data_IF_912951985384
#
_entry.id   IF_912951985384
#
_cell.length_a   1.000
_cell.length_b   1.000
_cell.length_c   1.000
_cell.angle_alpha   90.00
_cell.angle_beta   90.00
_cell.angle_gamma   90.00
#
_symmetry.space_group_name_H-M   'P 1'
#
loop_
_entity.id
_entity.type
_entity.pdbx_description
1 polymer ?
#
# COMPACT_ATOMS: atom_id res chain seq x y z
N UNK A 1 5.60 2.17 17.10
CA UNK A 1 4.12 0.97 17.06
C UNK A 1 4.62 -0.20 16.32
N UNK A 2 4.98 -0.31 15.46
CA UNK A 2 6.05 -1.36 14.48
C UNK A 2 7.03 -2.57 15.20
N UNK A 3 7.95 -1.36 15.08
CA UNK A 3 9.58 -2.04 15.95
C UNK A 3 9.19 -2.28 17.22
N UNK A 4 8.21 -1.92 17.83
CA UNK A 4 8.05 -2.70 19.41
C UNK A 4 6.62 -3.85 19.16
N UNK A 5 6.54 -4.70 18.41
CA UNK A 5 5.46 -5.60 17.92
C UNK A 5 4.06 -4.97 18.37
N UNK A 6 3.67 -3.69 18.03
CA UNK A 6 2.19 -3.36 18.71
C UNK A 6 1.21 -3.13 17.77
N UNK A 7 1.73 -3.16 16.24
CA UNK A 7 1.02 -2.82 15.22
C UNK A 7 1.47 -3.92 13.97
N UNK A 8 0.58 -4.69 13.37
CA UNK A 8 0.83 -5.63 11.81
C UNK A 8 2.13 -6.04 12.08
N UNK A 9 2.90 -6.38 12.96
CA UNK A 9 4.02 -7.01 12.89
C UNK A 9 4.05 -8.70 12.90
N UNK A 10 4.43 -9.68 11.89
CA UNK A 10 4.57 -10.45 11.94
C UNK A 10 5.57 -11.07 12.82
N UNK A 11 6.45 -12.63 12.58
CA UNK A 11 6.93 -12.76 13.67
C UNK A 11 8.76 -12.07 13.53
N UNK A 12 9.08 -11.44 12.21
CA UNK A 12 9.63 -10.57 12.05
C UNK A 12 9.60 -9.10 12.17
N UNK A 13 10.13 -8.24 13.17
CA UNK A 13 9.61 -6.95 12.95
C UNK A 13 10.12 -6.54 11.87
N UNK A 14 11.61 -6.47 11.82
CA UNK A 14 12.14 -5.50 10.60
C UNK A 14 11.67 -5.72 9.39
N UNK A 15 11.41 -7.11 9.08
CA UNK A 15 10.82 -7.21 7.91
C UNK A 15 9.50 -6.81 7.59
N UNK A 16 9.03 -6.85 8.70
CA UNK A 16 7.33 -5.86 8.51
C UNK A 16 8.03 -4.21 8.21
N UNK A 17 8.55 -4.14 8.79
CA UNK A 17 8.73 -2.79 8.54
C UNK A 17 9.39 -2.42 7.09
N UNK A 18 10.13 -3.20 6.81
CA UNK A 18 10.80 -2.87 5.32
C UNK A 18 9.93 -2.77 4.39
N UNK A 19 8.66 -3.97 4.77
CA UNK A 19 7.52 -4.18 3.73
C UNK A 19 6.81 -3.21 3.83
N UNK A 20 6.59 -2.61 5.06
CA UNK A 20 5.41 -1.66 5.40
C UNK A 20 6.23 -0.31 4.71
N UNK A 21 7.43 -0.09 4.51
CA UNK A 21 8.23 0.88 3.99
C UNK A 21 7.89 1.05 2.01
N UNK A 22 8.01 -0.43 1.68
CA UNK A 22 7.87 -0.44 0.43
C UNK A 22 6.35 0.10 0.00
N UNK A 23 5.48 -0.76 0.74
CA UNK A 23 4.14 -0.55 0.37
C UNK A 23 3.42 1.13 0.77
N UNK A 24 3.72 1.84 1.58
CA UNK A 24 3.66 3.57 1.61
C UNK A 24 4.42 4.59 0.91
N UNK A 25 5.37 4.01 0.21
CA UNK A 25 6.41 4.29 -0.78
C UNK A 25 5.87 4.51 -1.97
N UNK A 26 5.62 3.49 -2.40
CA UNK A 26 4.84 3.17 -3.65
C UNK A 26 3.45 3.33 -3.63
N UNK A 27 2.80 3.52 -2.78
CA UNK A 27 1.20 3.74 -3.04
C UNK A 27 1.41 5.68 -2.66
N UNK A 28 2.24 5.81 -1.61
CA UNK A 28 2.60 7.51 -1.41
C UNK A 28 2.73 8.20 -2.89
N UNK A 29 3.86 7.74 -4.04
CA UNK A 29 3.95 8.13 -5.76
C UNK A 29 2.59 7.97 -6.00
N UNK A 30 1.83 6.80 -6.24
CA UNK A 30 0.75 6.83 -7.00
C UNK A 30 -0.21 7.47 -6.67
N UNK A 31 -0.57 7.93 -5.15
CA UNK A 31 -1.42 8.88 -4.75
C UNK A 31 -1.18 10.14 -5.04
N UNK A 32 0.32 10.54 -5.44
CA UNK A 32 0.57 11.90 -5.15
C UNK A 32 1.03 12.18 -6.95
N UNK A 33 1.16 10.94 -7.39
CA UNK A 33 1.04 11.10 -9.27
C UNK A 33 -0.71 11.36 -9.64
N UNK A 34 -2.08 10.85 -8.99
CA UNK A 34 -2.93 11.01 -9.21
C UNK A 34 -3.50 12.51 -8.67
N UNK A 35 -2.89 13.09 -7.68
CA UNK A 35 -3.31 14.33 -7.17
C UNK A 35 -3.01 15.05 -8.94
N UNK A 36 -1.54 14.99 -8.87
CA UNK A 36 -0.66 16.10 -9.27
C UNK A 36 -1.58 16.23 -10.86
N UNK A 37 -1.77 15.05 -11.44
CA UNK A 37 -2.34 14.46 -13.25
C UNK A 37 -3.98 14.80 -13.12
N UNK A 38 -4.69 14.95 -11.74
CA UNK A 38 -6.26 14.79 -12.05
C UNK A 38 -6.28 16.54 -10.89
N UNK A 39 -5.59 16.89 -10.77
CA UNK A 39 -6.11 18.69 -9.94
C UNK A 39 -6.58 17.92 -8.69
N UNK A 40 -6.98 17.09 -8.11
CA UNK A 40 -7.66 17.00 -7.36
C UNK A 40 -7.86 15.97 -6.71
N UNK A 41 -7.99 16.06 -5.28
CA UNK A 41 -7.62 15.05 -3.82
C UNK A 41 -8.64 14.02 -4.08
N UNK A 42 -9.89 13.97 -4.69
CA UNK A 42 -11.08 12.73 -4.73
C UNK A 42 -10.21 11.62 -5.48
N UNK A 43 -9.82 11.35 -6.59
CA UNK A 43 -8.80 10.28 -6.99
C UNK A 43 -8.29 9.45 -5.79
N UNK A 44 -7.24 10.44 -5.77
CA UNK A 44 -6.40 10.36 -4.11
C UNK A 44 -7.08 9.44 -2.98
N UNK A 45 -8.31 10.29 -2.40
CA UNK A 45 -8.89 9.36 -1.55
C UNK A 45 -10.01 8.70 -1.68
N UNK A 46 -10.29 8.40 -2.58
CA UNK A 46 -11.10 7.11 -3.06
C UNK A 46 -10.13 5.91 -3.28
N UNK A 47 -8.75 5.97 -4.27
CA UNK A 47 -7.90 4.79 -4.41
C UNK A 47 -7.39 4.22 -2.81
N UNK A 48 -7.32 5.62 -1.56
CA UNK A 48 -6.78 5.25 -0.16
C UNK A 48 -8.02 4.60 0.65
N UNK A 49 -9.18 4.76 0.31
CA UNK A 49 -10.39 4.44 1.29
C UNK A 49 -10.64 3.11 0.51
N UNK A 50 -10.19 2.34 -0.91
CA UNK A 50 -10.48 1.43 -1.69
C UNK A 50 -9.79 0.45 -1.12
N UNK A 51 -8.00 1.06 -0.87
CA UNK A 51 -6.87 0.23 -0.46
C UNK A 51 -7.46 -0.72 0.76
N UNK A 52 -7.53 0.51 1.96
CA UNK A 52 -8.00 0.08 3.34
C UNK A 52 -9.21 -0.90 2.93
N UNK A 53 -10.43 -1.08 2.37
CA UNK A 53 -11.48 -1.77 2.26
C UNK A 53 -10.88 -3.30 1.47
N UNK A 54 -10.12 -3.47 0.50
CA UNK A 54 -9.70 -4.51 0.08
C UNK A 54 -8.73 -5.41 1.17
N UNK A 55 -7.72 -4.57 1.92
CA UNK A 55 -6.85 -5.34 2.71
C UNK A 55 -7.79 -5.45 4.21
N UNK A 56 -8.19 -4.44 4.69
CA UNK A 56 -8.66 -4.53 6.02
C UNK A 56 -10.32 -5.28 6.11
N UNK A 57 -10.57 -5.43 4.99
CA UNK A 57 -12.42 -6.07 4.74
C UNK A 57 -12.11 -7.50 4.17
N UNK A 58 -11.69 -7.22 2.38
CA UNK A 58 -11.56 -8.33 1.96
C UNK A 58 -10.55 -9.52 2.00
N UNK A 59 -9.46 -8.99 2.31
CA UNK A 59 -8.24 -10.27 2.94
C UNK A 59 -8.05 -10.28 4.06
N UNK A 60 -8.48 -9.62 5.02
CA UNK A 60 -8.23 -10.11 6.21
C UNK A 60 -10.04 -11.34 6.38
N UNK A 61 -10.93 -10.89 5.40
CA UNK A 61 -11.57 -11.97 6.11
C UNK A 61 -11.85 -13.23 5.43
N UNK A 62 -10.86 -13.36 4.36
CA UNK A 62 -10.77 -14.11 3.50
C UNK A 62 -9.08 -14.75 3.41
N UNK A 63 -8.74 -14.59 4.45
CA UNK A 63 -7.08 -15.04 5.17
C UNK A 63 -7.61 -15.86 6.26
N UNK A 64 -7.21 -17.18 6.30
CA UNK A 64 -7.14 -17.55 7.66
C UNK A 64 -5.51 -18.21 7.97
N UNK A 65 -5.28 -18.91 9.35
CA UNK A 65 -4.21 -19.57 9.53
C UNK A 65 -2.77 -18.88 9.96
N UNK A 66 -1.76 -19.55 10.48
CA UNK A 66 -0.51 -18.91 10.92
C UNK A 66 0.11 -18.15 9.92
N UNK A 67 0.74 -17.52 10.41
CA UNK A 67 1.42 -16.14 9.54
C UNK A 67 0.33 -15.24 8.42
N UNK A 68 -0.71 -15.35 8.55
CA UNK A 68 -1.35 -14.18 7.54
C UNK A 68 -0.60 -12.96 7.31
N UNK A 69 -0.46 -12.75 8.06
CA UNK A 69 -0.42 -11.20 8.34
C UNK A 69 1.32 -10.55 7.61
N UNK A 70 1.95 -12.49 7.16
CA UNK A 70 3.19 -12.23 6.52
C UNK A 70 2.73 -11.87 4.75
N UNK A 71 1.90 -12.86 4.68
CA UNK A 71 1.48 -12.63 3.01
C UNK A 71 0.49 -11.83 2.95
N UNK A 72 -0.58 -11.40 3.64
CA UNK A 72 -1.49 -10.09 3.13
C UNK A 72 -2.09 -9.37 4.48
N UNK A 73 -2.15 -8.31 4.38
CA UNK A 73 -2.22 -7.15 5.04
C UNK A 73 -1.13 -5.81 5.35
N UNK A 74 -1.44 -5.00 5.64
CA UNK A 74 -0.30 -3.32 5.53
C UNK A 74 0.97 -3.58 5.32
N UNK A 75 1.47 -5.26 5.65
CA UNK A 75 2.82 -5.50 5.87
C UNK A 75 3.27 -6.49 5.26
N UNK A 76 2.21 -6.96 4.33
CA UNK A 76 2.26 -8.34 3.60
C UNK A 76 3.08 -8.28 2.39
N UNK A 77 3.79 -9.54 2.05
CA UNK A 77 4.77 -9.61 1.70
C UNK A 77 4.12 -9.06 0.10
N UNK A 78 2.91 -10.36 -0.48
CA UNK A 78 2.33 -9.80 -1.72
C UNK A 78 1.52 -8.44 -1.61
N UNK A 79 0.70 -7.93 -1.07
CA UNK A 79 0.42 -6.44 -0.75
C UNK A 79 1.89 -5.45 -1.51
N UNK A 80 2.95 -5.49 -0.99
CA UNK A 80 3.68 -4.85 -0.86
C UNK A 80 4.56 -4.92 -2.37
N UNK A 81 4.34 -5.79 -2.93
CA UNK A 81 4.94 -6.80 -4.64
C UNK A 81 3.97 -6.06 -5.43
N UNK A 82 2.74 -5.80 -5.46
CA UNK A 82 1.70 -5.81 -5.43
C UNK A 82 1.56 -4.20 -5.79
N UNK A 83 2.33 -3.49 -5.14
CA UNK A 83 2.16 -2.11 -4.76
C UNK A 83 3.79 -1.42 -5.89
N UNK A 84 4.63 -2.18 -5.60
CA UNK A 84 5.63 -1.79 -5.59
C UNK A 84 6.07 -1.74 -7.78
N UNK A 85 5.05 -3.23 -7.93
CA UNK A 85 4.47 -3.25 -9.76
C UNK A 85 3.38 -2.33 -9.95
N UNK A 86 2.46 -2.17 -9.47
CA UNK A 86 1.76 -1.08 -10.03
C UNK A 86 2.61 0.60 -10.18
N UNK A 87 3.37 0.86 -9.03
CA UNK A 87 3.96 1.93 -8.91
C UNK A 87 5.04 2.14 -10.14
N UNK A 88 5.87 0.82 -10.38
CA UNK A 88 6.58 0.92 -11.24
C UNK A 88 6.24 0.94 -12.57
N UNK A 89 4.89 0.31 -12.92
CA UNK A 89 4.23 0.40 -14.46
C UNK A 89 3.39 1.62 -14.70
N UNK A 90 3.29 2.28 -13.51
CA UNK A 90 2.49 3.61 -13.76
C UNK A 90 3.75 4.77 -13.50
N UNK A 91 4.94 4.30 -13.46
CA UNK A 91 5.99 5.59 -13.34
C UNK A 91 6.33 5.09 -15.13
N UNK A 92 6.27 4.60 -15.45
CA UNK A 92 6.69 4.23 -17.23
C UNK A 92 5.74 5.00 -17.95
N UNK A 93 4.68 5.51 -17.46
CA UNK A 93 3.65 6.56 -18.06
C UNK A 93 3.92 7.90 -18.59
N UNK A 94 4.01 9.06 -18.93
CA UNK A 94 4.67 10.46 -18.92
C UNK A 94 3.50 11.02 -17.90
N UNK A 95 3.88 11.45 -17.33
CA UNK A 95 2.96 12.29 -16.60
C UNK A 95 2.91 13.87 -16.89
N UNK A 96 1.68 14.44 -17.10
CA UNK A 96 1.00 16.03 -17.46
C UNK A 96 0.73 16.17 -15.85
N UNK A 97 1.69 17.25 -15.69
CA UNK A 97 0.90 18.01 -14.06
C UNK A 97 0.42 19.43 -14.58
N UNK A 98 -1.10 19.06 -13.74
CA UNK A 98 -2.25 19.91 -13.78
C UNK A 98 -1.59 21.22 -12.51
N UNK A 99 -1.95 22.53 -13.29
CA UNK A 99 -1.43 23.48 -11.99
C UNK A 99 -2.65 23.33 -11.79
N UNK A 100 -2.66 23.49 -10.02
CA UNK A 100 -3.61 23.71 -8.91
C UNK A 100 -4.53 25.52 -9.16
#
# INVERSE_FOLDING_TARGET
MMIAGLYYSGPYPALSVFLFMISVTSFGYIIGRLRLTTGSVWPAFFLHASWNAVIQDVFDASSEGENVLFWTGESGILVALALLAAAWFISRSPMSVRRL
#
